data_IF_798282158154
#
_entry.id   IF_798282158154
#
_cell.length_a   1.000
_cell.length_b   1.000
_cell.length_c   1.000
_cell.angle_alpha   90.00
_cell.angle_beta   90.00
_cell.angle_gamma   90.00
#
_symmetry.space_group_name_H-M   'P 1'
#
loop_
_entity.id
_entity.type
_entity.pdbx_description
1 polymer ?
#
# COMPACT_ATOMS: atom_id res chain seq x y z
N UNK A 1 25.66 -41.35 -9.85
CA UNK A 1 24.82 -40.66 -10.32
C UNK A 1 24.25 -41.23 -11.71
N UNK A 2 23.44 -42.28 -12.44
CA UNK A 2 23.05 -42.58 -13.68
C UNK A 2 22.89 -41.83 -14.64
N UNK A 3 23.16 -42.17 -15.43
CA UNK A 3 22.39 -41.08 -17.00
C UNK A 3 20.93 -40.89 -16.58
N UNK A 4 20.19 -41.70 -16.61
CA UNK A 4 18.47 -42.13 -16.37
C UNK A 4 18.18 -41.19 -14.71
N UNK A 5 18.97 -41.33 -14.16
CA UNK A 5 18.85 -40.39 -12.37
C UNK A 5 18.99 -38.94 -13.09
N UNK A 6 20.08 -38.78 -13.70
CA UNK A 6 20.57 -36.97 -14.25
C UNK A 6 18.86 -36.70 -15.12
N UNK A 7 18.72 -37.42 -15.45
CA UNK A 7 17.77 -37.14 -16.76
C UNK A 7 16.09 -36.96 -15.76
N UNK A 8 15.98 -37.62 -15.16
CA UNK A 8 14.80 -37.58 -14.09
C UNK A 8 14.77 -36.30 -12.84
N UNK A 9 15.99 -36.22 -12.72
CA UNK A 9 16.37 -34.93 -11.72
C UNK A 9 15.86 -33.75 -12.46
N UNK A 10 16.90 -33.58 -13.57
CA UNK A 10 16.56 -32.60 -14.30
C UNK A 10 15.28 -32.25 -14.55
N UNK A 11 14.66 -33.05 -15.22
CA UNK A 11 13.21 -32.98 -15.53
C UNK A 11 12.05 -32.84 -14.33
N UNK A 12 12.39 -33.44 -13.24
CA UNK A 12 11.74 -32.93 -12.00
C UNK A 12 12.39 -31.49 -11.68
N UNK A 13 13.14 -30.69 -11.93
CA UNK A 13 13.64 -29.33 -11.01
C UNK A 13 12.74 -28.54 -12.40
N UNK A 14 12.74 -28.53 -13.67
CA UNK A 14 11.98 -28.19 -14.93
C UNK A 14 10.66 -28.12 -14.36
N UNK A 15 10.09 -28.83 -14.16
CA UNK A 15 8.24 -29.09 -13.71
C UNK A 15 7.97 -28.16 -12.18
N UNK A 16 9.27 -28.72 -11.17
CA UNK A 16 8.95 -27.90 -9.77
C UNK A 16 9.19 -26.39 -10.05
N UNK A 17 10.12 -25.69 -11.52
CA UNK A 17 10.29 -24.28 -11.69
C UNK A 17 9.15 -23.75 -12.67
N UNK A 18 8.53 -24.88 -13.33
CA UNK A 18 7.05 -24.31 -14.02
C UNK A 18 5.86 -24.42 -13.00
N UNK A 19 6.16 -25.46 -12.01
CA UNK A 19 4.63 -25.69 -11.73
C UNK A 19 4.79 -24.50 -10.36
N UNK A 20 5.91 -23.69 -9.55
CA UNK A 20 6.25 -22.85 -8.97
C UNK A 20 6.22 -21.53 -9.73
N UNK A 21 6.58 -21.27 -11.02
CA UNK A 21 5.94 -20.17 -11.03
C UNK A 21 4.82 -19.85 -12.10
N UNK A 22 3.89 -20.97 -12.17
CA UNK A 22 2.30 -21.00 -12.67
C UNK A 22 1.39 -20.58 -11.14
N UNK A 23 1.85 -21.14 -10.19
CA UNK A 23 1.52 -20.77 -8.69
C UNK A 23 1.85 -19.19 -8.60
N UNK A 24 3.30 -18.91 -8.54
CA UNK A 24 3.21 -17.46 -8.03
C UNK A 24 3.14 -16.29 -8.65
N UNK A 25 2.51 -16.88 -10.49
CA UNK A 25 1.82 -15.77 -10.81
C UNK A 25 0.27 -15.94 -10.48
N UNK A 26 -0.31 -16.98 -10.42
CA UNK A 26 -1.85 -17.05 -10.38
C UNK A 26 -1.86 -16.45 -8.63
N UNK A 27 -0.81 -16.58 -7.87
CA UNK A 27 -1.27 -15.68 -6.24
C UNK A 27 -1.23 -14.71 -6.74
N UNK A 28 0.09 -14.03 -6.81
CA UNK A 28 0.52 -12.69 -7.71
C UNK A 28 -1.35 -12.23 -7.98
N UNK A 29 -1.83 -12.71 -8.68
CA UNK A 29 -2.46 -11.87 -9.85
C UNK A 29 -3.91 -12.11 -8.13
N UNK A 30 -4.01 -12.92 -7.26
CA UNK A 30 -5.22 -13.00 -6.45
C UNK A 30 -4.72 -12.02 -5.46
N UNK A 31 -4.02 -11.74 -5.25
CA UNK A 31 -3.11 -10.88 -4.12
C UNK A 31 -3.52 -9.29 -4.44
N UNK A 32 -2.96 -9.28 -5.82
CA UNK A 32 -3.32 -7.73 -6.13
C UNK A 32 -4.52 -7.92 -6.34
N UNK A 33 -5.71 -8.23 -6.66
CA UNK A 33 -6.56 -7.96 -7.06
C UNK A 33 -7.54 -7.65 -5.16
N UNK A 34 -7.08 -8.61 -4.37
CA UNK A 34 -7.26 -8.54 -2.97
C UNK A 34 -6.69 -6.90 -2.37
N UNK A 35 -5.53 -6.31 -2.41
CA UNK A 35 -4.78 -4.83 -2.70
C UNK A 35 -5.70 -4.31 -2.53
N UNK A 36 -6.27 -4.30 -4.32
CA UNK A 36 -6.57 -3.23 -4.94
C UNK A 36 -7.70 -2.20 -4.03
N UNK A 37 -8.93 -3.51 -3.12
CA UNK A 37 -9.97 -3.02 -2.30
C UNK A 37 -9.38 -1.99 -1.48
N UNK A 38 -8.59 -2.38 -0.21
CA UNK A 38 -8.14 -1.56 0.64
C UNK A 38 -7.18 -0.12 0.10
N UNK A 39 -6.45 0.22 -1.02
CA UNK A 39 -5.97 0.91 -1.83
C UNK A 39 -7.12 2.40 -2.26
N UNK A 40 -8.09 1.28 -2.79
CA UNK A 40 -9.28 2.05 -3.28
C UNK A 40 -10.18 2.90 -1.86
N UNK A 41 -10.00 1.94 -0.95
CA UNK A 41 -10.51 2.31 0.68
C UNK A 41 -9.85 3.89 1.13
N UNK A 42 -8.61 3.26 1.47
CA UNK A 42 -7.78 4.34 1.88
C UNK A 42 -7.63 5.67 1.08
N UNK A 43 -7.40 5.72 -0.14
CA UNK A 43 -7.87 6.78 -1.13
C UNK A 43 -9.14 7.38 -0.95
N UNK A 44 -10.18 6.72 -0.98
CA UNK A 44 -11.88 7.42 -0.61
C UNK A 44 -12.13 7.69 0.77
N UNK A 45 -10.86 7.06 2.00
CA UNK A 45 -11.47 7.79 3.29
C UNK A 45 -9.99 8.74 3.55
N UNK A 46 -9.19 9.04 2.70
CA UNK A 46 -7.65 10.14 2.67
C UNK A 46 -6.92 9.67 3.68
N UNK A 47 -7.12 8.37 3.90
CA UNK A 47 -6.06 7.63 4.94
C UNK A 47 -4.48 7.79 4.33
N UNK A 48 -3.42 7.89 5.60
CA UNK A 48 -2.16 8.20 5.07
C UNK A 48 -1.98 6.78 4.40
N UNK A 49 -1.38 6.53 3.53
CA UNK A 49 -1.00 5.91 2.44
C UNK A 49 0.52 4.79 3.28
N UNK A 50 0.40 3.43 3.64
CA UNK A 50 1.33 3.06 3.90
C UNK A 50 1.72 2.06 2.49
N UNK A 51 2.88 2.27 2.25
CA UNK A 51 4.12 1.51 1.49
C UNK A 51 4.46 0.47 1.81
N UNK A 52 4.38 -0.35 3.61
CA UNK A 52 4.35 -1.38 4.19
C UNK A 52 3.24 -2.29 3.58
N UNK A 53 2.50 -1.78 2.90
CA UNK A 53 0.98 -2.51 2.92
C UNK A 53 1.37 -3.72 1.33
N UNK A 54 1.35 -3.05 0.89
CA UNK A 54 2.32 -3.41 -0.94
C UNK A 54 3.23 -5.00 -0.67
N UNK A 55 4.36 -4.51 0.20
CA UNK A 55 5.51 -5.32 0.78
C UNK A 55 5.03 -6.46 1.86
N UNK A 56 3.72 -6.52 2.25
CA UNK A 56 2.85 -7.76 3.23
C UNK A 56 2.21 -8.49 1.80
N UNK A 57 1.56 -7.80 0.89
CA UNK A 57 0.89 -8.62 -0.22
C UNK A 57 2.23 -9.55 -0.93
N UNK A 58 3.19 -8.64 -1.33
CA UNK A 58 4.16 -9.13 -1.79
C UNK A 58 5.05 -10.96 -1.45
N UNK A 59 5.00 -10.13 0.46
CA UNK A 59 5.79 -11.27 1.25
C UNK A 59 4.62 -11.87 1.37
N UNK A 60 3.23 -12.07 1.19
CA UNK A 60 2.46 -13.46 1.77
C UNK A 60 2.76 -14.55 0.00
N UNK A 61 2.57 -13.64 -0.68
CA UNK A 61 2.68 -14.57 -2.43
C UNK A 61 3.29 -15.48 -2.56
N UNK A 62 4.50 -15.60 -2.13
CA UNK A 62 5.79 -16.38 -1.89
C UNK A 62 5.82 -17.26 -1.13
N UNK A 63 5.30 -17.26 -0.02
CA UNK A 63 4.91 -18.54 0.81
C UNK A 63 3.99 -19.43 0.83
N UNK A 64 2.72 -18.99 0.17
CA UNK A 64 1.78 -19.29 -0.40
C UNK A 64 2.20 -19.91 -1.74
N UNK A 65 3.13 -19.67 -2.84
CA UNK A 65 3.17 -20.23 -4.44
C UNK A 65 4.45 -21.17 -3.31
N UNK A 66 5.26 -21.32 -2.39
CA UNK A 66 5.86 -22.47 -1.87
C UNK A 66 5.26 -23.45 -1.15
N UNK A 67 4.34 -23.36 -0.38
CA UNK A 67 3.71 -24.00 0.11
C UNK A 67 2.38 -25.26 -1.12
N UNK A 68 2.29 -24.55 -1.92
CA UNK A 68 1.28 -25.22 -3.03
C UNK A 68 2.45 -25.80 -3.71
N UNK A 69 3.40 -25.41 -4.01
CA UNK A 69 4.81 -26.46 -4.51
C UNK A 69 5.40 -27.86 -3.34
N UNK A 70 5.36 -27.58 -2.49
CA UNK A 70 5.20 -28.76 -1.46
C UNK A 70 4.27 -29.50 -1.24
N UNK A 71 2.83 -29.21 -1.12
CA UNK A 71 1.58 -29.97 -1.60
C UNK A 71 1.98 -30.62 -3.16
N UNK A 72 2.20 -29.98 -4.24
CA UNK A 72 2.30 -30.57 -5.81
C UNK A 72 2.80 -32.25 -5.73
N UNK A 73 3.42 -32.70 -4.52
CA UNK A 73 3.68 -33.95 -4.86
C UNK A 73 4.97 -34.41 -5.80
N UNK A 74 5.20 -33.75 -6.56
CA UNK A 74 6.12 -33.94 -7.98
C UNK A 74 7.19 -35.18 -7.43
N UNK A 75 6.84 -36.75 -7.89
CA UNK A 75 7.77 -37.89 -7.57
C UNK A 75 8.58 -38.05 -8.48
N UNK A 76 9.10 -38.72 -8.52
CA UNK A 76 10.24 -39.65 -9.78
C UNK A 76 9.67 -40.24 -10.59
N UNK A 77 8.66 -40.85 -10.16
CA UNK A 77 7.94 -41.84 -11.19
C UNK A 77 6.84 -41.01 -11.87
N UNK A 78 6.42 -39.75 -11.34
CA UNK A 78 5.83 -39.15 -12.34
C UNK A 78 6.26 -38.25 -13.22
N UNK A 79 8.07 -37.52 -12.92
CA UNK A 79 9.16 -37.56 -13.89
C UNK A 79 9.68 -38.09 -14.57
N UNK A 80 9.70 -39.21 -14.19
CA UNK A 80 10.32 -40.59 -15.30
C UNK A 80 8.86 -40.77 -16.42
N UNK A 81 7.91 -40.69 -16.20
CA UNK A 81 6.61 -41.01 -16.89
C UNK A 81 6.51 -40.08 -17.82
N UNK A 82 6.75 -38.46 -17.32
CA UNK A 82 6.59 -37.22 -18.01
C UNK A 82 8.12 -37.20 -19.34
N UNK A 83 9.20 -37.58 -19.11
CA UNK A 83 10.19 -37.88 -19.61
C UNK A 83 9.62 -38.71 -21.08
N UNK A 84 9.05 -39.57 -20.67
CA UNK A 84 8.97 -40.53 -21.78
C UNK A 84 7.79 -40.17 -22.39
N UNK A 85 6.58 -39.59 -21.79
CA UNK A 85 5.56 -38.99 -22.77
C UNK A 85 5.85 -38.08 -23.79
N UNK A 86 6.89 -37.26 -23.26
CA UNK A 86 7.99 -36.00 -24.02
C UNK A 86 8.60 -36.45 -24.80
N UNK A 87 9.37 -37.10 -24.75
CA UNK A 87 10.12 -37.80 -25.89
C UNK A 87 9.55 -38.83 -26.54
N UNK A 88 8.43 -39.48 -26.87
CA UNK A 88 8.22 -40.79 -26.92
C UNK A 88 9.17 -42.05 -26.77
N UNK A 89 9.41 -41.87 -25.41
CA UNK A 89 10.34 -43.05 -25.37
C UNK A 89 9.57 -44.77 -24.93
N UNK A 90 8.29 -44.69 -25.07
CA UNK A 90 7.02 -45.96 -24.67
C UNK A 90 7.87 -46.58 -23.59
N UNK A 91 7.59 -45.51 -22.61
CA UNK A 91 7.95 -46.16 -20.99
C UNK A 91 9.50 -46.86 -20.53
N UNK A 92 10.51 -46.39 -21.56
CA UNK A 92 11.91 -47.28 -21.45
C UNK A 92 12.02 -46.41 -20.52
N UNK A 93 12.03 -45.10 -19.84
CA UNK A 93 12.74 -44.57 -18.88
C UNK A 93 12.20 -44.68 -17.10
N UNK A 94 10.68 -44.59 -17.85
CA UNK A 94 10.09 -45.14 -16.62
C UNK A 94 9.64 -46.62 -16.18
N UNK A 95 10.09 -47.88 -16.95
CA UNK A 95 9.98 -49.00 -17.01
C UNK A 95 11.40 -49.32 -16.32
N UNK A 96 12.76 -48.99 -16.41
CA UNK A 96 13.88 -49.15 -15.90
C UNK A 96 13.94 -48.60 -14.59
N UNK A 97 13.29 -46.96 -14.28
CA UNK A 97 13.62 -46.81 -13.06
C UNK A 97 12.66 -47.16 -12.19
N UNK A 98 11.43 -47.82 -12.20
CA UNK A 98 10.11 -48.96 -11.58
C UNK A 98 10.80 -49.86 -11.26
N UNK A 99 11.73 -50.52 -12.24
CA UNK A 99 12.35 -52.36 -12.04
C UNK A 99 14.10 -51.56 -11.25
N UNK A 100 14.21 -50.75 -11.09
CA UNK A 100 15.67 -50.84 -10.09
C UNK A 100 16.28 -51.79 -8.89
N UNK A 101 15.41 -51.64 -8.68
CA UNK A 101 15.40 -52.33 -7.18
C UNK A 101 15.68 -54.28 -7.44
N UNK A 102 14.96 -54.29 -8.92
CA UNK A 102 15.20 -55.84 -8.96
C UNK A 102 16.31 -56.51 -9.67
N UNK A 103 17.07 -57.22 -9.32
CA UNK A 103 18.21 -58.18 -9.62
C UNK A 103 17.97 -59.36 -10.56
N UNK A 104 17.76 -59.00 -12.05
CA UNK A 104 17.68 -60.02 -12.81
C UNK A 104 18.26 -59.59 -14.01
N UNK A 105 19.36 -60.12 -14.91
CA UNK A 105 20.09 -59.74 -16.11
C UNK A 105 19.06 -59.48 -17.34
N UNK A 106 17.82 -59.66 -17.03
CA UNK A 106 16.72 -58.64 -17.82
C UNK A 106 16.30 -57.15 -17.59
N UNK A 107 16.77 -56.97 -16.80
CA UNK A 107 16.72 -55.91 -15.68
C UNK A 107 17.64 -55.37 -16.16
N UNK A 108 18.92 -55.70 -16.18
CA UNK A 108 20.08 -55.16 -16.42
C UNK A 108 20.13 -54.38 -17.78
N UNK A 109 19.97 -55.21 -18.63
CA UNK A 109 20.26 -55.04 -19.95
C UNK A 109 18.46 -53.74 -19.94
N UNK A 110 17.61 -53.48 -19.70
CA UNK A 110 16.42 -52.66 -19.88
C UNK A 110 17.61 -51.31 -19.29
N UNK A 111 18.40 -51.34 -17.85
CA UNK A 111 18.76 -50.23 -17.44
C UNK A 111 19.70 -49.75 -18.59
N UNK A 112 20.85 -50.91 -19.36
CA UNK A 112 21.92 -50.26 -20.10
C UNK A 112 21.26 -49.78 -21.27
N UNK A 113 20.01 -49.76 -22.28
CA UNK A 113 19.32 -49.56 -22.91
C UNK A 113 18.36 -47.60 -22.94
N UNK A 114 18.57 -47.89 -21.38
CA UNK A 114 17.46 -46.97 -21.09
C UNK A 114 18.73 -45.88 -20.47
N UNK A 115 20.02 -46.08 -20.09
CA UNK A 115 21.02 -45.25 -19.98
C UNK A 115 21.54 -44.69 -21.40
N UNK A 116 21.81 -45.70 -22.52
CA UNK A 116 22.24 -45.56 -23.56
C UNK A 116 20.95 -44.08 -23.86
N UNK A 117 20.06 -44.37 -23.85
CA UNK A 117 18.93 -43.63 -24.57
C UNK A 117 18.99 -42.43 -23.55
N UNK A 118 18.58 -42.16 -22.42
CA UNK A 118 19.12 -41.41 -21.57
C UNK A 118 20.51 -40.34 -21.70
N UNK A 119 21.33 -40.38 -21.94
CA UNK A 119 22.15 -40.03 -22.51
C UNK A 119 22.55 -38.96 -23.76
N UNK A 120 21.45 -39.32 -24.56
CA UNK A 120 21.03 -38.64 -25.85
C UNK A 120 20.47 -37.59 -25.28
N UNK A 121 19.60 -37.81 -24.63
CA UNK A 121 18.51 -37.14 -25.00
C UNK A 121 18.71 -35.00 -23.91
N UNK A 122 18.44 -34.73 -24.61
CA UNK A 122 18.11 -33.22 -23.76
C UNK A 122 17.11 -32.50 -23.44
N UNK A 123 16.53 -32.83 -22.14
CA UNK A 123 15.57 -32.56 -21.17
C UNK A 123 15.54 -31.24 -21.61
N UNK A 124 16.38 -30.35 -21.89
CA UNK A 124 16.14 -28.61 -22.25
C UNK A 124 14.95 -28.25 -23.25
N UNK A 125 15.33 -29.35 -24.32
CA UNK A 125 14.41 -29.08 -25.43
C UNK A 125 12.97 -29.55 -25.35
N UNK A 126 12.72 -30.73 -24.07
CA UNK A 126 11.15 -30.75 -24.47
C UNK A 126 10.33 -30.10 -23.10
N UNK A 127 11.18 -29.80 -22.74
CA UNK A 127 10.91 -29.11 -21.03
C UNK A 127 11.47 -27.46 -21.16
N UNK A 128 10.64 -26.63 -21.53
CA UNK A 128 10.58 -25.57 -21.76
C UNK A 128 10.10 -24.95 -20.60
N UNK A 129 10.81 -23.75 -20.21
CA UNK A 129 10.36 -23.07 -19.01
C UNK A 129 9.21 -21.57 -19.69
N UNK A 130 7.69 -22.37 -18.85
CA UNK A 130 6.34 -21.92 -19.45
C UNK A 130 6.35 -20.71 -18.76
N UNK A 131 6.72 -19.40 -19.50
CA UNK A 131 5.78 -18.15 -19.01
C UNK A 131 4.06 -18.51 -19.30
N UNK A 132 3.18 -18.53 -18.26
CA UNK A 132 2.08 -18.56 -18.41
C UNK A 132 1.57 -17.90 -19.26
N UNK A 133 1.08 -18.36 -20.15
CA UNK A 133 0.03 -17.48 -21.67
C UNK A 133 -0.40 -16.39 -20.79
N UNK A 134 -1.33 -16.13 -19.64
CA UNK A 134 -2.06 -15.37 -19.30
C UNK A 134 -0.97 -14.16 -18.77
N UNK A 135 0.41 -14.39 -18.50
CA UNK A 135 1.06 -13.15 -18.06
C UNK A 135 1.02 -11.62 -18.29
N UNK A 136 0.19 -11.46 -19.26
CA UNK A 136 0.32 -10.34 -19.32
C UNK A 136 -1.14 -9.58 -18.37
N UNK A 137 -2.13 -10.75 -18.13
CA UNK A 137 -3.05 -10.43 -16.89
C UNK A 137 -2.53 -10.25 -15.16
N UNK A 138 -1.31 -10.02 -15.24
CA UNK A 138 -0.71 -9.54 -14.16
C UNK A 138 -0.59 -7.89 -14.38
N UNK A 139 -0.49 -7.76 -15.52
CA UNK A 139 -0.44 -6.11 -15.54
C UNK A 139 -1.30 -5.31 -15.14
N UNK A 140 -2.72 -6.34 -15.59
CA UNK A 140 -4.24 -5.95 -15.36
C UNK A 140 -4.15 -5.46 -13.79
N UNK A 141 -4.16 -5.82 -12.96
CA UNK A 141 -4.65 -4.94 -11.44
C UNK A 141 -3.07 -4.09 -10.89
N UNK A 142 -2.06 -4.61 -11.81
CA UNK A 142 -1.16 -3.20 -11.78
C UNK A 142 -1.45 -2.30 -12.20
N UNK A 143 -1.56 -1.67 -13.64
CA UNK A 143 -2.48 -0.61 -14.08
C UNK A 143 -3.67 -0.42 -13.31
N UNK A 144 -4.63 -1.46 -13.03
CA UNK A 144 -5.83 -0.48 -12.39
C UNK A 144 -5.73 -0.17 -10.84
N UNK A 145 -4.39 -0.52 -10.53
CA UNK A 145 -3.70 0.01 -9.09
C UNK A 145 -3.25 1.54 -9.59
N UNK A 146 -2.32 1.55 -10.49
CA UNK A 146 -1.78 2.48 -10.77
C UNK A 146 -3.05 3.95 -11.39
N UNK A 147 -4.06 3.11 -12.25
CA UNK A 147 -5.03 4.36 -12.15
C UNK A 147 -5.56 4.88 -10.99
N UNK A 148 -5.98 3.62 -10.00
CA UNK A 148 -6.87 4.59 -8.78
C UNK A 148 -5.60 5.27 -8.22
N UNK A 149 -4.34 5.34 -8.16
CA UNK A 149 -3.20 5.85 -7.01
C UNK A 149 -3.18 7.16 -7.95
N UNK A 150 -3.01 7.51 -9.46
CA UNK A 150 -2.32 8.75 -10.25
C UNK A 150 -3.99 9.11 -10.53
N UNK A 151 -5.19 8.60 -10.74
CA UNK A 151 -6.35 9.53 -11.21
C UNK A 151 -7.49 9.94 -10.33
N UNK A 152 -7.24 9.00 -9.38
CA UNK A 152 -8.62 9.18 -8.00
C UNK A 152 -8.13 9.90 -7.75
N UNK A 153 -8.89 11.38 -7.52
CA UNK A 153 -8.59 12.73 -6.04
C UNK A 153 -9.27 12.21 -5.27
N UNK A 154 -8.71 12.71 -4.26
CA UNK A 154 -9.14 12.31 -2.58
C UNK A 154 -10.28 13.19 -2.38
N UNK A 155 -11.17 12.50 -1.76
CA UNK A 155 -12.59 12.90 -1.92
C UNK A 155 -12.24 14.21 -0.38
N UNK A 156 -12.67 14.97 -0.78
CA UNK A 156 -12.85 16.30 0.09
C UNK A 156 -13.06 15.66 1.24
N UNK A 157 -12.01 15.46 2.64
CA UNK A 157 -13.09 15.23 3.92
C UNK A 157 -14.01 16.54 4.20
N UNK A 158 -15.39 16.21 4.58
CA UNK A 158 -16.51 16.66 4.90
C UNK A 158 -15.53 17.67 6.19
N UNK A 159 -14.15 17.76 6.89
CA UNK A 159 -13.78 18.38 7.93
C UNK A 159 -13.86 19.93 7.72
N UNK A 160 -13.65 20.23 5.77
CA UNK A 160 -13.96 21.31 5.28
C UNK A 160 -15.13 22.16 5.42
N UNK A 161 -16.59 21.11 5.99
CA UNK A 161 -17.66 21.53 6.77
C UNK A 161 -17.57 21.87 8.33
N UNK A 162 -16.48 21.59 8.66
CA UNK A 162 -16.42 21.95 10.21
C UNK A 162 -15.82 22.77 10.60
N UNK A 163 -14.72 22.98 9.70
CA UNK A 163 -13.59 24.28 9.47
C UNK A 163 -14.64 26.03 9.90
N UNK A 164 -15.15 25.52 8.40
CA UNK A 164 -16.00 26.68 8.02
C UNK A 164 -17.18 26.76 9.20
N UNK A 165 -17.84 26.01 10.12
CA UNK A 165 -18.88 26.09 10.82
C UNK A 165 -18.14 26.79 12.10
N UNK A 166 -16.84 26.39 12.46
CA UNK A 166 -16.48 26.53 13.55
C UNK A 166 -15.69 27.97 13.31
N UNK A 167 -15.20 28.46 11.97
CA UNK A 167 -14.80 29.90 11.78
C UNK A 167 -16.32 30.53 12.21
N UNK A 168 -17.56 30.18 11.27
CA UNK A 168 -18.91 31.19 11.35
C UNK A 168 -19.36 31.04 12.76
N UNK A 169 -18.71 30.04 13.93
CA UNK A 169 -19.36 30.44 14.99
C UNK A 169 -17.80 30.90 15.93
N UNK A 170 -17.10 31.49 15.85
CA UNK A 170 -16.14 31.94 15.72
C UNK A 170 -16.65 33.70 15.61
N UNK A 171 -16.61 34.21 14.45
CA UNK A 171 -17.14 35.17 13.95
C UNK A 171 -18.20 35.72 14.47
N UNK A 172 -19.24 34.39 14.98
CA UNK A 172 -20.49 34.83 15.72
C UNK A 172 -20.28 35.40 17.43
N UNK A 173 -19.48 34.72 17.70
CA UNK A 173 -19.25 34.83 19.16
C UNK A 173 -18.25 36.03 19.41
N UNK A 174 -17.58 36.09 18.18
CA UNK A 174 -16.64 37.63 18.53
C UNK A 174 -17.54 38.95 18.64
N UNK A 175 -18.75 38.68 17.67
CA UNK A 175 -19.78 40.06 17.34
C UNK A 175 -20.99 39.70 18.58
N UNK A 176 -20.84 38.94 18.93
CA UNK A 176 -22.03 39.11 20.47
C UNK A 176 -20.87 39.45 21.38
N UNK A 177 -19.56 39.34 21.80
CA UNK A 177 -18.40 39.99 22.86
C UNK A 177 -18.37 41.40 22.36
N UNK A 178 -18.52 41.91 21.13
CA UNK A 178 -18.12 43.02 20.45
C UNK A 178 -19.69 44.03 21.14
N UNK A 179 -20.97 43.64 20.66
CA UNK A 179 -21.83 44.32 20.95
C UNK A 179 -22.02 44.12 22.53
N UNK A 180 -21.76 43.24 23.66
CA UNK A 180 -21.94 43.30 24.80
C UNK A 180 -20.82 44.35 25.99
N UNK A 181 -19.42 44.07 24.94
CA UNK A 181 -18.82 45.26 25.26
C UNK A 181 -19.30 46.56 24.38
N UNK A 182 -19.51 46.90 23.63
CA UNK A 182 -20.36 48.08 23.64
C UNK A 182 -20.97 48.30 24.25
N UNK A 183 -22.32 47.76 24.83
CA UNK A 183 -23.31 48.00 25.42
C UNK A 183 -23.00 48.28 27.33
N UNK A 184 -21.48 47.70 27.42
CA UNK A 184 -20.79 48.16 28.47
C UNK A 184 -20.56 49.19 28.65
N UNK A 185 -19.58 49.88 28.33
CA UNK A 185 -19.23 51.07 27.57
C UNK A 185 -20.19 52.22 27.24
N UNK A 186 -21.15 51.68 26.97
CA UNK A 186 -22.44 52.97 27.03
C UNK A 186 -23.07 53.04 27.91
N UNK A 187 -22.75 51.91 28.80
CA UNK A 187 -23.51 52.13 30.64
C UNK A 187 -22.80 52.53 31.43
N UNK A 188 -21.40 52.91 31.30
CA UNK A 188 -20.51 53.30 32.24
C UNK A 188 -20.10 55.35 31.71
N UNK A 189 -20.84 55.89 30.75
CA UNK A 189 -21.14 57.10 30.63
C UNK A 189 -22.65 57.31 30.95
N UNK A 190 -22.78 57.33 32.26
CA UNK A 190 -21.95 58.55 33.33
C UNK A 190 -22.48 58.41 34.76
N UNK A 191 -20.81 58.94 35.58
CA UNK A 191 -21.21 59.32 36.51
C UNK A 191 -19.68 59.78 36.74
N UNK A 192 -19.20 60.58 36.30
CA UNK A 192 -17.77 61.96 37.00
C UNK A 192 -19.25 63.12 37.36
N UNK A 193 -19.81 62.65 38.47
CA UNK A 193 -19.94 63.73 39.38
C UNK A 193 -19.78 63.58 40.71
N UNK A 194 -19.04 64.47 41.25
CA UNK A 194 -18.95 64.70 42.72
C UNK A 194 -18.57 63.86 44.03
N UNK A 195 -17.16 63.79 43.89
CA UNK A 195 -16.53 64.40 45.20
C UNK A 195 -14.60 63.90 45.41
N UNK A 196 -14.09 64.99 45.63
CA UNK A 196 -12.60 64.68 46.34
C UNK A 196 -11.78 63.57 46.21
N UNK A 197 -10.52 63.75 46.23
CA UNK A 197 -9.34 64.23 46.47
C UNK A 197 -8.08 63.08 46.17
N UNK A 198 -6.88 63.41 46.24
CA UNK A 198 -5.61 63.16 45.67
C UNK A 198 -5.17 63.34 44.50
N UNK A 199 -4.27 64.24 44.34
CA UNK A 199 -2.72 64.28 43.74
C UNK A 199 -2.64 64.59 42.21
N UNK A 200 -2.24 65.15 41.67
CA UNK A 200 -2.17 64.81 40.13
C UNK A 200 -1.20 63.89 39.66
N UNK A 201 -1.78 62.66 38.82
CA UNK A 201 -0.55 61.89 38.47
C UNK A 201 -0.78 62.62 36.68
N UNK A 202 0.62 62.93 36.38
CA UNK A 202 0.71 63.72 35.30
C UNK A 202 0.84 62.69 34.16
N UNK A 203 0.44 61.05 34.17
CA UNK A 203 0.57 60.60 32.83
C UNK A 203 -0.58 60.07 32.47
N UNK A 204 -2.06 60.25 33.51
CA UNK A 204 -3.34 60.00 32.78
C UNK A 204 -3.62 60.38 31.29
N UNK A 205 -3.43 61.96 31.28
CA UNK A 205 -3.63 62.64 29.89
C UNK A 205 -3.37 62.38 28.36
N UNK A 206 -1.91 61.57 28.53
CA UNK A 206 -1.29 61.39 27.30
C UNK A 206 -1.86 60.10 26.58
N UNK A 207 -2.08 59.10 27.78
CA UNK A 207 -2.99 57.85 27.18
C UNK A 207 -4.55 58.03 26.62
N UNK A 208 -5.03 59.29 27.11
CA UNK A 208 -6.41 59.59 26.05
C UNK A 208 -6.22 59.60 24.65
N UNK A 209 -5.19 60.45 24.27
CA UNK A 209 -5.10 60.59 22.51
C UNK A 209 -4.38 59.35 22.21
N UNK A 210 -4.01 58.16 22.32
CA UNK A 210 -3.50 56.72 21.25
C UNK A 210 -4.72 55.76 21.97
N UNK A 211 -5.55 56.18 22.75
CA UNK A 211 -6.32 54.98 22.89
C UNK A 211 -7.62 55.61 22.35
N UNK A 212 -8.79 56.82 22.26
CA UNK A 212 -8.86 56.95 21.05
C UNK A 212 -8.86 56.90 19.49
N UNK A 213 -7.77 57.08 19.42
CA UNK A 213 -7.23 57.32 17.98
C UNK A 213 -7.15 55.28 17.47
N UNK A 214 -7.02 54.50 18.85
CA UNK A 214 -7.05 52.94 18.37
C UNK A 214 -8.42 52.74 18.35
N UNK A 215 -9.09 53.50 18.94
CA UNK A 215 -11.16 52.86 19.00
C UNK A 215 -11.18 53.11 17.60
N UNK A 216 -10.64 54.54 16.79
CA UNK A 216 -10.91 54.98 15.68
C UNK A 216 -10.89 54.16 14.55
N UNK A 217 -9.43 53.19 14.83
CA UNK A 217 -9.00 52.40 14.08
C UNK A 217 -9.64 51.09 13.88
N UNK A 218 -9.74 50.39 15.09
CA UNK A 218 -10.62 49.24 15.15
C UNK A 218 -12.00 49.75 14.61
N UNK A 219 -12.87 50.44 14.68
CA UNK A 219 -13.74 50.95 13.82
C UNK A 219 -14.15 51.06 12.87
N UNK A 220 -13.17 51.32 12.13
CA UNK A 220 -12.71 51.06 10.37
C UNK A 220 -12.26 49.94 9.92
N UNK A 221 -12.18 49.14 10.57
CA UNK A 221 -11.67 47.29 10.44
C UNK A 221 -10.61 47.87 9.31
N UNK A 222 -9.20 47.97 9.89
CA UNK A 222 -8.10 48.26 9.71
C UNK A 222 -7.12 47.21 10.28
N UNK A 223 -7.32 46.90 11.48
CA UNK A 223 -6.46 46.60 12.34
C UNK A 223 -6.78 44.99 13.25
N UNK A 224 -6.12 44.07 13.10
CA UNK A 224 -7.14 42.63 14.28
C UNK A 224 -6.44 43.09 15.49
N UNK A 225 -6.64 42.77 16.77
CA UNK A 225 -6.73 43.05 17.89
C UNK A 225 -5.36 42.44 18.26
N UNK A 226 -4.47 41.70 18.20
CA UNK A 226 -3.29 41.33 18.01
C UNK A 226 -2.21 42.32 17.67
N UNK A 227 -2.32 43.37 16.65
CA UNK A 227 -1.64 44.38 15.79
C UNK A 227 -1.64 45.35 16.86
N UNK A 228 -2.62 45.70 17.36
CA UNK A 228 -2.73 47.10 18.16
C UNK A 228 -2.39 46.61 20.10
N UNK A 229 -2.64 45.93 20.24
CA UNK A 229 -1.58 45.41 21.23
C UNK A 229 0.05 45.59 21.55
N UNK A 230 0.70 45.02 19.96
CA UNK A 230 2.30 45.14 19.93
C UNK A 230 2.69 46.32 19.92
N UNK A 231 1.76 47.22 19.48
CA UNK A 231 2.23 49.11 19.52
C UNK A 231 1.70 49.51 20.62
N UNK A 232 1.32 48.90 22.16
CA UNK A 232 1.07 49.30 22.69
C UNK A 232 2.51 48.93 23.95
N UNK A 233 3.11 47.93 23.34
CA UNK A 233 4.24 47.28 24.11
C UNK A 233 5.61 47.65 23.96
N UNK A 234 5.34 48.68 22.93
CA UNK A 234 7.14 49.31 22.48
C UNK A 234 6.99 50.99 23.26
#
# INVERSE_FOLDING_TARGET
>A
MSPIQKSIHQAKLRMRFNFFLKSLFRSGLVIAGILIVPAVAIRLLDLQWNPFLLLWGLALAIPYALLRLYLANINDNTASLEVDERFHLFERISSAWALRSQHNPMVHLLQEDADHTAGHIKISERFPIELPKRSPAILVPLLVFAAVSLWLPPLPKSEAKLTEKKEQKEDLIEKEKAEEVAKILKKEEPKVGEKEDIRPATGIAELRQPLSDLAQKLEKQKMTQKEALSELSN
#
